data_IF_916444028797
#
_entry.id   IF_916444028797
#
_cell.length_a   1.000
_cell.length_b   1.000
_cell.length_c   1.000
_cell.angle_alpha   90.00
_cell.angle_beta   90.00
_cell.angle_gamma   90.00
#
_symmetry.space_group_name_H-M   'P 1'
#
loop_
_entity.id
_entity.type
_entity.pdbx_description
1 polymer ?
#
# COMPACT_ATOMS: atom_id res chain seq x y z
N UNK A 1 4.30 -3.61 15.55
CA UNK A 1 4.96 -4.26 14.68
C UNK A 1 5.44 -3.55 14.20
N UNK A 2 5.05 -2.40 13.56
CA UNK A 2 6.18 -1.93 12.17
C UNK A 2 7.28 -1.00 13.00
N UNK A 3 6.48 -0.19 14.24
CA UNK A 3 7.63 0.29 15.03
C UNK A 3 8.33 0.24 15.55
N UNK A 4 8.68 -1.39 16.14
CA UNK A 4 9.74 -2.46 16.52
C UNK A 4 10.55 -2.55 15.37
N UNK A 5 10.35 -2.80 14.51
CA UNK A 5 10.88 -3.06 13.20
C UNK A 5 11.70 -1.56 12.39
N UNK A 6 11.31 -0.65 12.47
CA UNK A 6 11.97 0.39 12.03
C UNK A 6 12.70 0.72 12.57
N UNK A 7 12.74 0.75 14.51
CA UNK A 7 13.83 1.02 15.32
C UNK A 7 15.01 0.28 15.13
N UNK A 8 14.66 -1.48 14.99
CA UNK A 8 15.72 -2.32 14.63
C UNK A 8 16.61 -2.29 13.67
N UNK A 9 16.07 -1.63 12.72
CA UNK A 9 16.58 -1.21 10.91
C UNK A 9 17.17 -0.19 11.22
N UNK A 10 16.86 0.90 12.21
CA UNK A 10 17.89 1.91 12.29
C UNK A 10 19.22 1.63 13.06
N UNK A 11 18.81 0.81 13.92
CA UNK A 11 20.49 0.73 14.67
C UNK A 11 20.96 -0.44 14.25
N UNK A 12 20.51 -1.56 13.10
CA UNK A 12 21.32 -2.49 12.83
C UNK A 12 21.54 -2.06 11.40
N UNK A 13 20.65 -1.66 10.72
CA UNK A 13 21.44 -1.50 9.04
C UNK A 13 21.61 0.31 8.75
N UNK A 14 22.07 0.41 9.80
CA UNK A 14 22.53 2.40 9.04
C UNK A 14 21.67 2.74 8.49
N UNK A 15 20.48 2.53 7.97
CA UNK A 15 19.56 3.06 7.26
C UNK A 15 19.65 4.95 7.12
N UNK A 16 20.16 5.37 6.16
CA UNK A 16 20.34 7.10 6.39
C UNK A 16 18.60 7.38 5.99
N UNK A 17 17.79 7.65 6.85
CA UNK A 17 16.81 8.41 7.37
C UNK A 17 17.03 10.13 6.42
N UNK A 18 16.97 10.26 5.09
CA UNK A 18 17.06 11.44 4.39
C UNK A 18 16.49 12.53 4.89
N UNK A 19 14.40 11.53 4.74
CA UNK A 19 13.43 12.22 4.63
C UNK A 19 12.06 11.75 5.55
N UNK A 20 12.38 12.07 6.46
CA UNK A 20 11.43 11.23 7.57
C UNK A 20 9.90 11.47 7.47
N UNK A 21 9.74 12.34 7.23
CA UNK A 21 8.52 13.32 7.04
C UNK A 21 7.52 12.66 5.84
N UNK A 22 8.37 11.73 4.74
CA UNK A 22 8.06 11.21 3.75
C UNK A 22 7.82 10.10 4.25
N UNK A 23 8.36 9.43 5.09
CA UNK A 23 8.38 7.75 5.34
C UNK A 23 6.76 7.54 6.29
N UNK A 24 6.62 8.60 7.10
CA UNK A 24 5.47 8.90 7.84
C UNK A 24 4.66 8.93 7.06
N UNK A 25 4.18 9.83 5.69
CA UNK A 25 3.91 10.10 5.08
C UNK A 25 2.78 9.18 4.07
N UNK A 26 3.83 8.25 3.50
CA UNK A 26 3.57 6.62 2.97
C UNK A 26 3.00 5.61 4.01
N UNK A 27 3.89 5.50 4.72
CA UNK A 27 3.07 5.08 5.93
C UNK A 27 1.81 5.01 6.07
N UNK A 28 1.12 6.16 6.57
CA UNK A 28 -0.09 6.33 6.95
C UNK A 28 -1.08 6.35 5.37
N UNK A 29 -0.49 6.52 4.98
CA UNK A 29 -1.53 6.69 3.34
C UNK A 29 -2.04 5.18 2.87
N UNK A 30 -0.92 4.37 3.24
CA UNK A 30 -0.32 2.19 3.09
C UNK A 30 -1.49 2.04 3.74
N UNK A 31 -0.78 2.32 5.02
CA UNK A 31 -2.41 1.95 6.26
C UNK A 31 -3.21 1.96 6.60
N UNK A 32 -4.16 3.25 6.13
CA UNK A 32 -5.13 4.03 5.63
C UNK A 32 -5.99 2.76 4.35
N UNK A 33 -5.35 3.13 3.60
CA UNK A 33 -5.90 2.43 2.04
C UNK A 33 -5.98 0.70 2.69
N UNK A 34 -4.88 -0.08 3.28
CA UNK A 34 -5.15 -1.32 3.26
C UNK A 34 -6.17 -1.22 4.84
N UNK A 35 -6.17 -0.72 5.23
CA UNK A 35 -7.45 -0.44 6.26
C UNK A 35 -9.03 -0.49 5.31
N UNK A 36 -8.91 0.56 5.06
CA UNK A 36 -10.54 0.73 4.62
C UNK A 36 -10.37 -0.34 3.26
N UNK A 37 -9.53 -1.01 2.71
CA UNK A 37 -10.16 -2.30 2.09
C UNK A 37 -9.90 -3.83 2.61
N UNK A 38 -9.38 -3.80 3.93
CA UNK A 38 -9.78 -4.79 4.61
C UNK A 38 -11.28 -4.40 5.41
N UNK A 39 -11.89 -3.27 5.55
CA UNK A 39 -12.89 -2.71 5.97
C UNK A 39 -13.82 -3.27 5.04
N UNK A 40 -13.99 -2.98 3.26
CA UNK A 40 -14.70 -3.43 2.55
C UNK A 40 -15.05 -4.90 2.31
N UNK A 41 -13.48 -5.42 2.58
CA UNK A 41 -13.33 -6.96 2.26
C UNK A 41 -14.17 -7.37 3.09
N UNK A 42 -14.36 -6.98 4.46
CA UNK A 42 -14.84 -7.53 5.38
C UNK A 42 -16.56 -7.43 5.49
N UNK A 43 -16.53 -6.08 5.51
CA UNK A 43 -18.28 -5.86 4.63
C UNK A 43 -19.01 -6.76 3.95
N UNK A 44 -18.15 -7.12 2.72
CA UNK A 44 -18.86 -7.75 1.80
C UNK A 44 -18.64 -9.56 2.26
N UNK A 45 -17.57 -9.99 2.65
CA UNK A 45 -17.31 -11.42 3.00
C UNK A 45 -18.44 -12.08 3.63
N UNK A 46 -19.29 -13.01 3.10
CA UNK A 46 -19.95 -13.67 4.20
C UNK A 46 -19.41 -14.85 5.19
N UNK A 47 -18.01 -15.23 4.41
CA UNK A 47 -17.52 -16.14 5.44
C UNK A 47 -16.02 -15.78 5.48
N UNK A 48 -15.76 -16.20 6.44
CA UNK A 48 -14.12 -16.40 6.97
C UNK A 48 -13.11 -16.52 5.75
N UNK A 49 -13.45 -17.96 4.94
CA UNK A 49 -12.94 -18.17 4.11
C UNK A 49 -12.57 -17.08 2.53
N UNK A 50 -13.49 -16.40 2.20
CA UNK A 50 -13.16 -15.41 1.84
C UNK A 50 -12.70 -14.32 1.83
N UNK A 51 -12.18 -13.64 2.77
CA UNK A 51 -11.55 -12.89 3.34
C UNK A 51 -10.06 -13.49 2.94
N UNK A 52 -9.88 -14.36 3.87
CA UNK A 52 -8.73 -15.08 3.51
C UNK A 52 -8.55 -15.16 2.11
N UNK A 53 -9.83 -15.56 1.35
CA UNK A 53 -8.95 -15.67 -0.22
C UNK A 53 -8.56 -14.24 -1.03
N UNK A 54 -9.58 -13.41 -0.11
CA UNK A 54 -9.19 -12.04 -1.25
C UNK A 54 -7.35 -11.65 -0.70
N UNK A 55 -7.33 -11.82 0.86
CA UNK A 55 -5.89 -11.62 0.90
C UNK A 55 -4.82 -12.04 0.22
N UNK A 56 -5.17 -13.42 -0.11
CA UNK A 56 -4.13 -14.30 -0.92
C UNK A 56 -4.17 -14.58 -2.19
N UNK A 57 -5.11 -14.19 -2.95
CA UNK A 57 -5.11 -13.81 -4.86
C UNK A 57 -5.29 -12.59 -4.87
N UNK A 58 -5.58 -11.52 -3.86
CA UNK A 58 -5.56 -10.08 -4.87
C UNK A 58 -4.41 -9.59 -3.57
N UNK A 59 -4.07 -9.39 -2.85
CA UNK A 59 -3.39 -8.37 -2.17
C UNK A 59 -1.91 -9.05 -1.81
N UNK A 60 -2.02 -10.08 -1.74
CA UNK A 60 -0.44 -10.79 -1.98
C UNK A 60 0.17 -10.87 -3.04
N UNK A 61 -0.58 -11.44 -5.11
CA UNK A 61 0.31 -10.69 -5.61
C UNK A 61 0.30 -9.03 -5.91
N UNK A 62 -0.51 -8.87 -5.80
CA UNK A 62 -0.60 -7.17 -5.90
C UNK A 62 0.81 -6.83 -4.84
N UNK A 63 1.15 -6.93 -3.84
CA UNK A 63 2.58 -6.61 -3.24
C UNK A 63 3.56 -7.58 -3.94
N UNK A 64 3.75 -8.74 -4.34
CA UNK A 64 5.13 -8.45 -4.73
C UNK A 64 5.12 -7.87 -6.70
N UNK A 65 3.95 -7.43 -7.40
CA UNK A 65 3.97 -6.95 -8.27
C UNK A 65 4.31 -5.07 -7.94
N UNK A 66 4.04 -5.13 -6.32
CA UNK A 66 4.89 -3.42 -6.15
C UNK A 66 6.18 -3.10 -5.85
N UNK A 67 6.87 -4.04 -6.14
CA UNK A 67 8.49 -4.00 -6.43
C UNK A 67 9.29 -3.93 -4.75
N UNK A 68 8.40 -4.80 -4.03
CA UNK A 68 9.36 -5.17 -2.30
C UNK A 68 10.49 -5.00 -2.47
N UNK A 69 10.85 -6.24 -3.69
CA UNK A 69 11.61 -6.98 -3.53
C UNK A 69 12.88 -6.64 -5.15
N UNK A 70 12.15 -5.86 -5.73
CA UNK A 70 12.97 -5.47 -6.91
C UNK A 70 12.56 -4.05 -7.61
N UNK A 71 13.75 -3.38 -8.08
CA UNK A 71 13.28 -2.17 -8.86
C UNK A 71 12.76 -1.99 -10.11
N UNK A 72 12.00 -1.36 -10.58
CA UNK A 72 10.73 -1.46 -11.69
C UNK A 72 11.62 -1.38 -12.78
N UNK A 73 12.99 -0.90 -13.03
CA UNK A 73 13.86 -0.49 -14.15
C UNK A 73 14.33 -1.67 -14.59
N UNK A 74 14.95 -2.91 -14.15
CA UNK A 74 15.16 -3.95 -14.41
C UNK A 74 14.23 -5.22 -15.39
N UNK A 75 12.71 -4.38 -15.45
CA UNK A 75 11.86 -5.43 -15.78
C UNK A 75 11.06 -5.22 -16.91
N UNK A 76 10.87 -6.09 -18.18
CA UNK A 76 10.69 -6.04 -19.44
C UNK A 76 9.52 -5.61 -19.58
N UNK A 77 9.24 -4.77 -20.40
CA UNK A 77 7.81 -4.12 -20.43
C UNK A 77 6.36 -4.16 -20.27
N UNK A 78 6.17 -5.47 -20.41
CA UNK A 78 4.98 -5.95 -19.69
C UNK A 78 4.64 -5.99 -18.29
N UNK A 79 5.57 -6.19 -17.51
CA UNK A 79 5.25 -5.78 -16.26
C UNK A 79 5.69 -5.12 -15.68
N UNK A 80 6.37 -3.63 -16.03
CA UNK A 80 6.49 -2.31 -15.84
C UNK A 80 5.26 -1.46 -15.88
N UNK A 81 4.55 -2.09 -17.47
CA UNK A 81 3.18 -1.46 -17.34
C UNK A 81 2.17 -1.91 -15.85
N UNK A 82 2.43 -3.71 -15.80
CA UNK A 82 1.63 -4.14 -14.74
C UNK A 82 2.02 -2.89 -13.26
N UNK A 83 3.04 -3.06 -12.86
CA UNK A 83 3.44 -2.32 -11.87
C UNK A 83 3.22 -0.75 -11.66
N UNK A 84 2.87 -0.26 -12.44
CA UNK A 84 2.26 1.12 -12.96
C UNK A 84 0.81 1.51 -12.62
N UNK A 85 0.47 0.06 -13.07
CA UNK A 85 -1.25 0.20 -12.54
C UNK A 85 -1.17 0.08 -10.56
N UNK A 86 -0.47 -0.88 -10.22
CA UNK A 86 -0.51 -0.79 -8.99
C UNK A 86 -0.34 -0.15 -7.82
N UNK A 87 -1.10 0.62 -6.98
CA UNK A 87 -1.35 1.88 -6.80
C UNK A 87 -0.23 1.18 -5.33
N UNK A 88 0.11 0.06 -5.05
CA UNK A 88 1.04 -0.51 -3.55
C UNK A 88 2.63 -0.12 -4.30
N UNK A 89 2.81 -0.35 -5.77
CA UNK A 89 3.50 0.25 -6.18
C UNK A 89 4.54 1.86 -5.51
N UNK A 90 3.37 2.50 -5.91
CA UNK A 90 3.41 3.59 -5.63
C UNK A 90 3.73 4.18 -3.72
N UNK A 91 3.58 3.24 -3.16
CA UNK A 91 3.34 3.76 -1.59
C UNK A 91 4.93 3.12 -1.24
N UNK A 92 4.99 1.71 -1.82
CA UNK A 92 6.60 1.68 -1.25
C UNK A 92 7.61 2.02 -1.89
N UNK A 93 7.70 2.47 -3.33
CA UNK A 93 8.56 3.36 -3.79
C UNK A 93 8.59 4.65 -3.08
N UNK A 94 7.64 5.61 -2.91
CA UNK A 94 7.83 6.56 -1.78
C UNK A 94 7.98 6.61 -0.57
N UNK A 95 7.80 5.16 0.21
CA UNK A 95 8.10 5.19 1.53
C UNK A 95 10.25 4.74 1.04
N UNK A 96 10.39 4.13 -0.05
CA UNK A 96 11.82 3.45 -0.09
C UNK A 96 12.41 5.26 -0.44
N UNK A 97 11.92 6.12 -1.21
CA UNK A 97 12.19 7.64 -0.91
C UNK A 97 12.96 8.24 0.36
N UNK A 98 11.82 7.68 0.87
CA UNK A 98 11.81 8.71 2.62
C UNK A 98 13.23 8.17 3.34
N UNK A 99 13.87 6.94 3.01
CA UNK A 99 15.06 6.20 3.13
C UNK A 99 16.08 6.64 2.48
N UNK A 100 16.32 6.80 1.01
CA UNK A 100 17.28 6.59 0.24
C UNK A 100 17.66 7.79 -0.54
N UNK A 101 16.50 8.37 -0.46
CA UNK A 101 16.22 9.71 -1.52
C UNK A 101 16.35 9.39 -2.97
N UNK A 102 16.24 8.18 -2.93
CA UNK A 102 16.29 7.73 -4.47
C UNK A 102 15.05 6.93 -5.05
N UNK A 103 14.37 7.86 -5.90
CA UNK A 103 12.67 6.83 -6.34
C UNK A 103 12.80 6.28 -7.78
N UNK A 104 12.21 5.27 -8.18
CA UNK A 104 12.06 4.95 -9.63
C UNK A 104 10.79 5.78 -10.19
N UNK A 105 9.85 6.55 -9.99
CA UNK A 105 8.87 7.47 -10.78
C UNK A 105 9.23 8.71 -9.68
N UNK A 106 8.96 9.70 -9.46
CA UNK A 106 8.26 10.84 -9.53
C UNK A 106 7.72 10.77 -7.80
N UNK A 107 8.21 11.17 -7.03
CA UNK A 107 7.53 11.02 -5.78
C UNK A 107 6.18 12.10 -5.64
N UNK A 108 5.87 12.91 -6.53
CA UNK A 108 5.02 13.56 -6.38
C UNK A 108 3.48 12.59 -7.37
N UNK A 109 4.07 11.62 -8.15
CA UNK A 109 3.39 11.24 -9.03
C UNK A 109 2.80 9.82 -7.81
N UNK A 110 3.79 9.16 -7.20
CA UNK A 110 3.62 8.10 -5.47
C UNK A 110 2.65 9.04 -4.99
N UNK A 111 2.55 10.26 -4.58
CA UNK A 111 1.91 10.85 -3.46
C UNK A 111 0.35 10.90 -4.04
N UNK A 112 0.38 11.30 -5.16
CA UNK A 112 -0.97 11.65 -6.16
C UNK A 112 -1.50 10.56 -6.20
N UNK A 113 -1.11 9.26 -6.78
CA UNK A 113 -1.49 7.96 -6.46
C UNK A 113 -1.88 7.10 -5.41
N UNK A 114 -1.45 7.21 -4.67
CA UNK A 114 -1.64 6.83 -3.15
C UNK A 114 -2.60 7.97 -2.14
N UNK A 115 -2.50 9.36 -2.50
CA UNK A 115 -4.18 9.77 -1.97
C UNK A 115 -4.84 9.51 -2.84
N UNK A 116 -4.91 9.19 -3.75
CA UNK A 116 -6.13 8.42 -4.77
C UNK A 116 -6.68 7.50 -3.97
N UNK A 117 -5.90 6.13 -4.18
CA UNK A 117 -6.07 5.03 -3.61
C UNK A 117 -6.44 4.57 -2.32
N UNK A 118 -5.74 5.56 -1.21
CA UNK A 118 -6.54 5.35 -0.25
C UNK A 118 -7.84 6.13 0.07
N UNK A 119 -7.44 7.71 -0.23
CA UNK A 119 -8.76 8.25 -0.42
C UNK A 119 -10.08 7.50 -1.13
N UNK A 120 -10.13 7.12 -2.24
CA UNK A 120 -11.10 6.58 -2.96
C UNK A 120 -11.43 4.72 -2.35
N UNK A 121 -10.29 4.18 -1.68
CA UNK A 121 -10.74 2.87 -0.85
C UNK A 121 -11.17 3.35 0.59
N UNK A 122 -11.14 4.32 1.01
CA UNK A 122 -11.83 5.28 2.34
C UNK A 122 -13.02 5.99 1.99
N UNK A 123 -13.18 6.19 0.83
CA UNK A 123 -14.65 6.31 0.47
C UNK A 123 -15.75 5.21 -0.11
N UNK A 124 -15.30 4.50 -0.41
CA UNK A 124 -16.04 2.90 -0.86
C UNK A 124 -16.09 2.70 0.50
N UNK A 125 -15.25 2.43 1.42
CA UNK A 125 -15.62 2.00 2.99
C UNK A 125 -17.11 2.72 3.04
N UNK A 126 -16.55 4.36 3.68
CA UNK A 126 -17.54 5.01 3.66
C UNK A 126 -19.17 5.06 3.35
N UNK A 127 -19.10 4.73 1.80
CA UNK A 127 -20.13 4.59 0.87
C UNK A 127 -21.16 3.63 1.24
N UNK A 128 -20.48 2.25 1.69
CA UNK A 128 -20.56 1.05 2.13
C UNK A 128 -20.86 0.92 3.64
N UNK A 129 -20.51 1.53 4.23
CA UNK A 129 -21.34 1.58 6.26
C UNK A 129 -22.29 2.76 5.79
N UNK A 130 -22.19 3.15 5.10
CA UNK A 130 -23.60 4.61 5.41
C UNK A 130 -24.97 3.86 4.58
N UNK A 131 -24.63 3.07 3.55
CA UNK A 131 -25.65 2.25 2.95
C UNK A 131 -26.16 0.79 3.96
N UNK A 132 -25.32 1.02 5.41
CA UNK A 132 -25.81 -0.29 5.79
C UNK A 132 -25.77 -1.63 5.47
N UNK A 133 -25.03 -1.97 4.21
CA UNK A 133 -25.10 -3.32 3.53
C UNK A 133 -24.32 -4.13 4.90
N UNK A 134 -25.61 -4.78 4.47
CA UNK A 134 -25.10 -6.35 5.87
C UNK A 134 -24.97 -5.98 6.96
N UNK A 135 -25.50 -4.44 7.68
CA UNK A 135 -25.55 -4.11 8.92
C UNK A 135 -27.13 -4.05 9.61
N UNK A 136 -27.63 -4.85 9.09
CA UNK A 136 -29.30 -5.19 9.46
C UNK A 136 -29.72 -6.19 9.70
N UNK A 137 -28.94 -6.85 9.65
CA UNK A 137 -29.13 -8.76 9.74
C UNK A 137 -28.05 -9.46 10.68
#
# INVERSE_FOLDING_TARGET
MGLAILALALIFLHIPLLHPLWVILFTLLGASGMGALGLVAGLWAEKFDQIAGFQNFVIMPLTFLAGVFYSVQSLPGAWRQLSLFNPFFYIIDGFRYGFFADSDVSVWACLGVSIAFAGGAGLLAWHLLARGYKLRQ
#
